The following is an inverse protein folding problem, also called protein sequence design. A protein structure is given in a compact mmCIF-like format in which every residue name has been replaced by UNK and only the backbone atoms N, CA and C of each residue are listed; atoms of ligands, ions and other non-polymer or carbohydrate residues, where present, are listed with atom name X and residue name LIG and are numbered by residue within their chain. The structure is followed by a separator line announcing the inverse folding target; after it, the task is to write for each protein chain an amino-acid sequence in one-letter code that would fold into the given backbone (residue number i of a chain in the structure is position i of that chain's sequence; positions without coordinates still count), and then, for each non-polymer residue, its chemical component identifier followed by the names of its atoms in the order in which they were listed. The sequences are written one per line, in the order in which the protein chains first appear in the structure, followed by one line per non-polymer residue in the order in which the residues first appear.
data_IF_101508156174
#
_entry.id   IF_101508156174
#
_cell.length_a   1.000
_cell.length_b   1.000
_cell.length_c   1.000
_cell.angle_alpha   90.00
_cell.angle_beta   90.00
_cell.angle_gamma   90.00
#
_symmetry.space_group_name_H-M   'P 1'
#
loop_
_entity.id
_entity.type
_entity.pdbx_description
1 polymer ?
#
# COMPACT_ATOMS: atom_id res chain seq x y z
N UNK A 1 21.67 -43.25 21.71
CA UNK A 1 22.73 -43.38 22.48
C UNK A 1 23.32 -41.39 23.30
N UNK A 2 22.82 -41.15 24.40
CA UNK A 2 23.45 -41.42 25.93
C UNK A 2 24.64 -40.83 25.63
N UNK A 3 24.99 -39.11 26.56
CA UNK A 3 24.88 -39.21 28.07
C UNK A 3 25.75 -37.82 28.15
N UNK A 4 24.77 -37.44 29.21
CA UNK A 4 24.77 -35.99 30.33
C UNK A 4 26.07 -35.72 30.87
N UNK A 5 26.35 -34.75 30.93
CA UNK A 5 27.16 -34.57 32.35
C UNK A 5 27.05 -33.06 32.27
N UNK A 6 26.10 -32.71 33.68
CA UNK A 6 26.27 -31.68 34.41
C UNK A 6 27.61 -31.27 34.61
N UNK A 7 28.23 -29.82 34.89
CA UNK A 7 28.92 -28.97 36.02
C UNK A 7 28.47 -27.74 36.80
N UNK A 8 28.13 -27.64 37.99
CA UNK A 8 27.76 -26.77 38.84
C UNK A 8 28.62 -25.50 38.73
N UNK A 9 28.02 -24.38 39.42
CA UNK A 9 28.60 -23.31 40.00
C UNK A 9 29.70 -23.10 40.23
N UNK A 10 30.60 -21.78 39.90
CA UNK A 10 31.31 -21.11 41.32
C UNK A 10 30.61 -19.70 41.24
N UNK A 11 30.04 -18.96 41.87
CA UNK A 11 30.14 -17.85 42.24
C UNK A 11 31.08 -16.98 42.69
N UNK A 12 31.61 -15.82 41.74
CA UNK A 12 32.08 -14.48 42.51
C UNK A 12 32.15 -13.43 42.03
N UNK A 13 31.54 -12.67 42.93
CA UNK A 13 30.73 -11.94 43.06
C UNK A 13 32.32 -10.00 42.84
N UNK A 14 32.35 -9.46 41.42
CA UNK A 14 33.18 -8.00 41.87
C UNK A 14 32.35 -7.11 41.74
N UNK A 15 31.71 -6.13 42.51
CA UNK A 15 31.23 -4.42 41.49
C UNK A 15 32.68 -3.53 41.23
N UNK A 16 32.54 -3.38 39.82
CA UNK A 16 33.23 -2.79 39.35
C UNK A 16 32.63 -1.05 39.39
N UNK A 17 33.43 0.09 39.15
CA UNK A 17 32.58 1.67 39.16
C UNK A 17 31.66 2.06 38.22
N UNK A 18 30.61 2.24 38.21
CA UNK A 18 29.87 3.21 37.50
C UNK A 18 30.48 4.48 36.99
N UNK A 19 30.65 4.43 35.32
CA UNK A 19 30.88 5.72 35.18
C UNK A 19 29.63 7.06 35.08
N UNK A 20 30.23 7.95 35.32
CA UNK A 20 29.19 9.24 35.68
C UNK A 20 28.83 9.44 34.75
N UNK A 21 27.64 9.81 34.40
CA UNK A 21 26.70 10.87 32.65
C UNK A 21 26.92 12.11 32.71
N UNK A 22 28.23 12.96 32.02
CA UNK A 22 27.69 13.99 31.86
C UNK A 22 26.50 14.71 31.66
N UNK A 23 25.92 15.59 32.48
CA UNK A 23 24.67 16.18 32.38
C UNK A 23 24.78 17.06 30.88
N UNK A 24 24.60 16.66 29.71
CA UNK A 24 24.27 17.89 28.72
C UNK A 24 22.87 18.77 28.86
N UNK A 25 23.07 20.10 29.08
CA UNK A 25 22.73 21.35 28.86
C UNK A 25 22.29 21.37 28.17
N UNK A 26 20.90 21.45 27.30
CA UNK A 26 20.72 22.10 25.95
C UNK A 26 20.08 23.67 26.16
N UNK A 27 21.18 24.31 25.55
CA UNK A 27 21.30 26.07 25.51
C UNK A 27 19.87 25.88 24.07
N UNK A 28 18.45 26.07 24.94
CA UNK A 28 17.62 26.53 24.08
C UNK A 28 17.85 27.92 23.31
N UNK A 29 18.09 27.74 21.88
CA UNK A 29 17.95 28.71 20.78
C UNK A 29 16.30 28.60 20.40
N UNK A 30 15.38 29.73 21.28
CA UNK A 30 14.16 30.15 20.73
C UNK A 30 14.09 29.99 19.13
N UNK A 31 13.24 29.15 18.56
CA UNK A 31 13.10 29.36 16.87
C UNK A 31 11.22 29.91 17.33
N UNK A 32 11.52 31.47 16.97
CA UNK A 32 9.73 31.75 16.97
C UNK A 32 9.42 31.29 15.89
N UNK A 33 8.43 30.88 15.54
CA UNK A 33 7.39 30.48 14.45
C UNK A 33 6.77 32.10 14.31
N UNK A 34 7.05 31.95 12.35
CA UNK A 34 6.30 33.69 12.66
C UNK A 34 4.58 32.97 12.86
N UNK A 35 3.87 33.73 13.65
CA UNK A 35 2.41 34.26 13.56
C UNK A 35 1.81 34.90 12.60
N UNK A 36 1.54 34.10 11.60
CA UNK A 36 0.04 34.87 10.54
C UNK A 36 -0.39 33.81 9.55
N UNK A 37 -1.05 32.47 10.41
CA UNK A 37 -2.09 31.99 9.29
C UNK A 37 -3.02 33.06 9.00
N UNK A 38 -3.45 33.95 8.03
CA UNK A 38 -4.59 34.24 7.36
C UNK A 38 -5.21 33.52 7.47
N UNK A 39 -6.76 33.88 8.40
CA UNK A 39 -7.92 32.85 8.58
C UNK A 39 -8.47 33.27 7.56
N UNK A 40 -8.22 33.89 6.39
CA UNK A 40 -9.50 34.25 5.21
C UNK A 40 -9.13 33.50 4.29
N UNK A 41 -8.70 31.84 4.02
CA UNK A 41 -8.08 31.39 3.14
C UNK A 41 -9.74 30.14 3.45
N UNK A 42 -10.48 30.16 4.02
CA UNK A 42 -10.91 28.94 4.82
C UNK A 42 -12.59 28.65 4.02
N UNK A 43 -12.77 29.42 2.43
CA UNK A 43 -13.61 29.18 1.89
C UNK A 43 -13.41 29.08 0.41
N UNK A 44 -11.76 28.51 0.53
CA UNK A 44 -11.75 27.92 -1.34
C UNK A 44 -12.21 26.70 -1.29
N UNK A 45 -13.38 26.80 -1.71
CA UNK A 45 -13.70 25.16 -2.00
C UNK A 45 -12.95 24.88 -3.06
N UNK A 46 -12.33 23.42 -2.77
CA UNK A 46 -11.48 22.83 -3.15
C UNK A 46 -12.66 22.29 -4.07
N UNK A 47 -11.73 22.74 -5.52
CA UNK A 47 -12.37 22.10 -7.17
C UNK A 47 -11.67 21.18 -7.18
N UNK A 48 -12.23 19.76 -7.35
CA UNK A 48 -11.55 18.62 -6.90
C UNK A 48 -10.32 18.67 -8.48
N UNK A 49 -8.99 18.85 -7.79
CA UNK A 49 -7.84 19.36 -8.34
C UNK A 49 -8.05 17.34 -9.28
N UNK A 50 -8.05 17.71 -10.87
CA UNK A 50 -7.51 16.76 -11.44
C UNK A 50 -5.91 16.70 -11.46
N UNK A 51 -5.73 15.36 -10.88
CA UNK A 51 -4.08 15.01 -10.57
C UNK A 51 -3.76 14.35 -12.06
N UNK A 52 -2.54 15.06 -12.62
CA UNK A 52 -1.64 14.03 -13.19
C UNK A 52 -0.65 12.94 -13.09
N UNK A 53 -1.76 11.76 -12.77
CA UNK A 53 -1.21 10.47 -12.16
C UNK A 53 0.37 10.35 -12.51
N UNK A 54 0.72 10.29 -14.11
CA UNK A 54 1.94 10.24 -14.41
C UNK A 54 2.82 10.85 -14.01
N UNK A 55 2.98 12.77 -14.02
CA UNK A 55 3.98 13.04 -13.15
C UNK A 55 3.81 13.21 -12.26
N UNK A 56 2.72 12.58 -11.47
CA UNK A 56 3.10 12.39 -9.87
C UNK A 56 3.90 11.12 -9.50
N UNK A 57 3.66 10.27 -10.63
CA UNK A 57 4.92 9.03 -10.67
C UNK A 57 6.27 9.41 -10.44
N UNK A 58 6.64 9.98 -11.92
CA UNK A 58 7.84 10.50 -12.38
C UNK A 58 8.24 11.54 -11.13
N UNK A 59 7.83 12.11 -9.89
CA UNK A 59 8.49 12.62 -8.80
C UNK A 59 9.14 11.70 -7.81
N UNK A 60 9.10 10.42 -8.11
CA UNK A 60 9.37 9.19 -7.43
C UNK A 60 10.28 8.37 -7.98
N UNK A 61 9.44 7.84 -9.34
CA UNK A 61 10.44 6.98 -10.30
C UNK A 61 10.94 7.30 -11.77
N UNK A 62 12.16 7.10 -11.80
CA UNK A 62 12.83 7.96 -12.74
C UNK A 62 12.41 7.48 -13.96
N UNK A 63 12.03 8.39 -15.26
CA UNK A 63 11.58 8.14 -16.07
C UNK A 63 12.81 6.80 -17.27
N UNK A 64 11.49 6.08 -17.74
CA UNK A 64 12.40 5.15 -18.45
C UNK A 64 13.43 3.99 -17.47
N UNK A 65 12.81 4.15 -16.39
CA UNK A 65 13.55 2.68 -15.54
C UNK A 65 12.72 1.18 -15.82
N UNK A 66 13.45 0.46 -15.45
CA UNK A 66 12.25 -0.87 -15.04
C UNK A 66 11.04 -1.00 -14.32
N UNK A 67 11.51 -0.20 -12.91
CA UNK A 67 10.53 -0.38 -12.32
C UNK A 67 9.76 0.63 -12.60
N UNK A 68 9.85 1.80 -13.07
CA UNK A 68 8.25 2.75 -13.94
C UNK A 68 8.30 1.96 -14.83
N UNK A 69 8.47 1.37 -15.24
CA UNK A 69 8.22 0.95 -16.76
C UNK A 69 6.86 -0.10 -16.30
N UNK A 70 7.75 -1.13 -15.05
CA UNK A 70 6.77 -2.19 -14.29
C UNK A 70 5.69 -1.49 -13.90
N UNK A 71 5.77 -0.44 -13.00
CA UNK A 71 4.55 0.16 -12.55
C UNK A 71 3.84 0.82 -13.57
N UNK A 72 3.72 1.57 -14.20
CA UNK A 72 3.12 2.41 -15.53
C UNK A 72 2.31 1.33 -16.04
N UNK A 73 3.18 0.28 -16.49
CA UNK A 73 2.04 -0.65 -17.48
C UNK A 73 1.45 -1.61 -17.11
N UNK A 74 1.67 -1.98 -15.64
CA UNK A 74 0.96 -2.70 -14.81
C UNK A 74 -0.67 -1.54 -13.86
N UNK A 75 -0.51 -0.56 -13.83
CA UNK A 75 -1.14 0.27 -13.56
C UNK A 75 -2.07 0.91 -14.48
N UNK A 76 -1.71 0.98 -16.16
CA UNK A 76 -2.23 1.56 -17.04
C UNK A 76 -3.09 0.03 -17.37
N UNK A 77 -2.51 -1.34 -16.99
CA UNK A 77 -3.42 -2.27 -17.98
C UNK A 77 -5.03 -2.52 -16.68
N UNK A 78 -4.67 -2.21 -15.37
CA UNK A 78 -5.33 -2.16 -14.26
C UNK A 78 -6.22 -1.04 -14.45
N UNK A 79 -5.88 0.07 -14.93
CA UNK A 79 -6.83 1.35 -15.21
C UNK A 79 -7.72 1.05 -16.39
N UNK A 80 -7.28 0.41 -17.25
CA UNK A 80 -8.26 0.18 -18.62
C UNK A 80 -9.16 -0.75 -18.06
N UNK A 81 -8.86 -2.11 -17.38
CA UNK A 81 -9.60 -2.73 -16.80
C UNK A 81 -11.13 -2.44 -15.90
N UNK A 82 -10.35 -1.28 -15.43
CA UNK A 82 -11.45 -0.96 -14.25
C UNK A 82 -12.36 0.58 -14.38
N UNK A 83 -12.20 0.84 -15.78
CA UNK A 83 -12.83 1.58 -16.88
C UNK A 83 -13.55 1.10 -17.28
N UNK A 84 -13.09 -0.24 -18.18
CA UNK A 84 -14.41 -1.03 -19.23
C UNK A 84 -15.59 -1.41 -17.98
N UNK A 85 -14.98 -1.88 -16.85
CA UNK A 85 -16.32 -2.34 -15.71
C UNK A 85 -16.96 -1.25 -15.28
N UNK A 86 -16.52 -0.06 -14.81
CA UNK A 86 -17.43 0.63 -14.57
C UNK A 86 -18.33 1.54 -15.90
N UNK A 87 -17.63 1.52 -17.16
CA UNK A 87 -18.86 1.44 -18.22
C UNK A 87 -19.63 0.53 -18.52
N UNK A 88 -19.69 -0.66 -18.01
CA UNK A 88 -20.60 -2.12 -18.15
C UNK A 88 -21.52 -1.80 -16.55
N UNK A 89 -21.24 -1.36 -16.03
CA UNK A 89 -22.05 -0.91 -14.73
C UNK A 89 -22.55 0.97 -14.40
N UNK A 90 -22.38 1.68 -15.10
CA UNK A 90 -22.76 3.07 -15.20
C UNK A 90 -23.73 3.49 -14.70
N UNK A 91 -24.68 2.16 -13.91
CA UNK A 91 -25.87 2.22 -12.90
C UNK A 91 -25.11 2.93 -11.65
N UNK A 92 -23.97 2.74 -11.28
CA UNK A 92 -23.70 2.62 -10.21
C UNK A 92 -22.87 4.19 -9.65
N UNK A 93 -23.25 5.49 -10.78
CA UNK A 93 -22.71 6.36 -10.83
C UNK A 93 -21.18 6.89 -10.15
N UNK A 94 -20.74 6.13 -10.03
CA UNK A 94 -18.91 6.10 -9.66
C UNK A 94 -18.55 7.22 -10.60
N UNK A 95 -17.33 7.57 -9.69
CA UNK A 95 -16.69 9.28 -10.01
C UNK A 95 -15.51 7.94 -11.04
N UNK A 96 -15.61 8.84 -12.39
CA UNK A 96 -14.67 8.24 -13.67
C UNK A 96 -13.47 8.63 -13.54
N UNK A 97 -13.10 9.70 -13.10
CA UNK A 97 -12.22 10.61 -13.40
C UNK A 97 -11.01 10.58 -11.95
N UNK A 98 -11.85 9.87 -10.35
CA UNK A 98 -11.12 9.27 -9.47
C UNK A 98 -10.68 8.18 -9.79
N UNK A 99 -11.54 7.45 -10.52
CA UNK A 99 -11.15 5.71 -10.74
C UNK A 99 -9.89 5.48 -11.29
N UNK A 100 -9.16 6.30 -12.73
CA UNK A 100 -8.46 6.51 -13.72
C UNK A 100 -7.42 7.04 -12.61
N UNK A 101 -7.35 7.96 -11.91
CA UNK A 101 -6.67 8.57 -11.03
C UNK A 101 -5.89 7.74 -10.32
N UNK A 102 -6.73 6.98 -9.49
CA UNK A 102 -6.29 5.94 -8.23
C UNK A 102 -5.97 4.62 -8.76
N UNK A 103 -6.44 4.46 -9.90
CA UNK A 103 -5.96 3.09 -10.39
C UNK A 103 -4.67 3.28 -10.85
N UNK A 104 -4.57 4.63 -11.49
CA UNK A 104 -3.22 4.55 -11.72
C UNK A 104 -1.98 4.54 -10.54
N UNK A 105 -2.13 5.07 -9.69
CA UNK A 105 -1.32 5.17 -8.35
C UNK A 105 -1.83 4.15 -7.44
N UNK A 106 -2.64 3.43 -7.57
CA UNK A 106 -2.74 2.27 -6.31
C UNK A 106 -1.14 1.68 -5.98
N UNK A 107 -0.41 1.20 -6.55
CA UNK A 107 0.67 1.00 -6.29
C UNK A 107 1.91 1.69 -6.27
N UNK A 108 2.35 3.41 -6.02
CA UNK A 108 2.65 4.13 -6.15
C UNK A 108 4.00 3.70 -4.85
N UNK A 109 3.76 2.74 -4.22
CA UNK A 109 4.68 2.78 -2.53
C UNK A 109 5.52 1.31 -2.92
N UNK A 110 5.58 0.76 -4.39
CA UNK A 110 6.67 -0.51 -4.81
C UNK A 110 7.98 0.07 -4.15
N UNK A 111 8.52 1.43 -4.97
CA UNK A 111 9.62 1.58 -4.83
C UNK A 111 10.48 1.78 -3.52
N UNK A 112 9.73 1.32 -2.28
CA UNK A 112 10.08 1.28 -1.05
C UNK A 112 10.33 0.23 -0.58
N UNK A 113 9.60 -0.94 -1.52
CA UNK A 113 9.75 -2.09 -0.61
C UNK A 113 10.99 -3.01 -1.60
N UNK A 114 11.52 -4.48 -1.13
CA UNK A 114 12.38 -5.16 -1.36
C UNK A 114 11.46 -6.28 -2.67
N UNK A 115 11.76 -6.42 -3.65
CA UNK A 115 11.32 -6.94 -4.39
C UNK A 115 12.22 -7.17 -5.94
N UNK A 116 13.30 -8.18 -5.95
CA UNK A 116 14.34 -7.81 -7.26
C UNK A 116 13.47 -8.36 -8.14
N UNK A 117 12.72 -9.43 -8.47
CA UNK A 117 11.79 -9.85 -9.49
C UNK A 117 11.17 -8.69 -10.42
N UNK A 118 10.68 -7.78 -9.56
CA UNK A 118 10.07 -6.27 -10.18
C UNK A 118 11.05 -4.46 -9.93
N UNK A 119 12.42 -5.02 -9.91
CA UNK A 119 13.44 -4.15 -9.95
C UNK A 119 13.14 -3.43 -8.37
N UNK A 120 12.65 -3.55 -7.23
CA UNK A 120 12.05 -2.82 -6.39
C UNK A 120 13.35 -3.22 -5.54
N UNK A 121 14.41 -2.13 -5.04
CA UNK A 121 15.24 -2.45 -4.31
C UNK A 121 15.63 -1.37 -3.02
N UNK A 122 13.82 -0.89 -2.30
CA UNK A 122 13.80 -0.61 -1.40
C UNK A 122 13.90 -1.83 0.03
N UNK A 123 13.73 -1.44 1.02
CA UNK A 123 14.01 -2.04 2.37
C UNK A 123 13.06 -3.15 2.78
N UNK A 124 11.62 -2.46 2.93
CA UNK A 124 10.89 -2.81 3.42
C UNK A 124 9.90 -4.27 2.93
N UNK A 125 9.64 -5.30 3.30
CA UNK A 125 8.48 -6.17 2.86
C UNK A 125 7.62 -5.80 1.95
N UNK A 126 7.48 -6.74 0.83
CA UNK A 126 6.52 -6.29 -0.22
C UNK A 126 5.32 -5.81 0.26
N UNK A 127 4.87 -6.84 1.18
CA UNK A 127 3.33 -6.81 1.42
C UNK A 127 3.13 -5.09 2.23
N UNK A 128 4.14 -4.17 2.58
CA UNK A 128 3.86 -2.97 3.28
C UNK A 128 3.75 -2.03 1.71
N UNK A 129 4.03 -2.27 0.31
CA UNK A 129 3.87 -1.46 -0.61
C UNK A 129 2.21 -0.39 -0.38
N UNK A 130 1.44 -1.15 -0.16
CA UNK A 130 0.18 -0.96 -0.14
C UNK A 130 0.02 0.55 0.93
N UNK A 131 0.95 0.02 2.10
CA UNK A 131 0.59 1.03 3.66
C UNK A 131 1.67 1.98 2.97
N UNK A 132 3.13 2.02 2.19
CA UNK A 132 3.76 2.99 2.16
C UNK A 132 3.52 3.94 1.10
N UNK A 133 2.65 3.11 0.05
CA UNK A 133 1.87 3.90 -1.10
C UNK A 133 1.09 5.00 -0.20
N UNK A 134 -0.10 4.28 0.54
CA UNK A 134 -1.17 5.55 1.22
C UNK A 134 -0.33 6.53 1.96
N UNK A 135 0.59 5.95 2.68
CA UNK A 135 1.18 7.05 3.63
C UNK A 135 1.76 8.45 2.78
N UNK A 136 2.28 7.96 1.49
CA UNK A 136 2.96 8.98 0.14
C UNK A 136 1.80 9.92 -0.35
N UNK A 137 0.42 9.34 -0.31
CA UNK A 137 -0.42 9.63 -1.19
C UNK A 137 -0.89 10.83 0.14
N UNK A 138 -1.10 10.06 1.16
CA UNK A 138 -1.69 11.37 2.49
C UNK A 138 -0.78 12.53 2.68
N UNK A 139 0.29 12.20 2.73
CA UNK A 139 1.78 13.45 2.69
C UNK A 139 1.15 14.00 1.33
N UNK A 140 0.59 14.29 0.51
CA UNK A 140 0.54 15.04 -0.52
C UNK A 140 -1.18 15.14 -0.94
N UNK A 141 -1.94 15.43 0.13
CA UNK A 141 -3.45 15.47 0.30
C UNK A 141 -4.19 14.81 -0.19
N UNK A 142 -4.23 13.82 -0.99
CA UNK A 142 -4.80 12.86 -1.65
C UNK A 142 -4.83 12.00 -0.95
N UNK A 143 -5.87 11.92 0.43
CA UNK A 143 -6.81 10.71 1.09
C UNK A 143 -7.72 9.88 0.15
N UNK A 144 -8.33 10.12 -0.78
CA UNK A 144 -9.17 8.81 -1.14
C UNK A 144 -8.10 8.25 -1.66
N UNK A 145 -6.80 8.67 -2.90
CA UNK A 145 -6.37 7.83 -3.21
C UNK A 145 -5.24 6.81 -2.49
N UNK A 146 -4.87 7.31 -1.16
CA UNK A 146 -4.46 6.82 -0.59
C UNK A 146 -5.49 5.65 0.35
N UNK A 147 -6.45 5.74 0.09
CA UNK A 147 -7.17 4.65 1.08
C UNK A 147 -7.06 3.65 -0.34
N UNK A 148 -7.69 3.72 -1.93
CA UNK A 148 -7.45 2.77 -2.43
C UNK A 148 -5.72 2.25 -2.38
N UNK A 149 -4.72 2.69 -2.50
CA UNK A 149 -3.43 2.25 -2.29
C UNK A 149 -3.48 1.12 -0.97
N UNK A 150 -4.14 1.82 0.37
CA UNK A 150 -3.91 0.88 1.10
C UNK A 150 -5.00 -0.15 1.17
N UNK A 151 -5.47 -0.30 0.68
CA UNK A 151 -6.53 -1.25 0.52
C UNK A 151 -6.58 -2.23 -0.67
N UNK A 152 -6.63 -2.00 -1.57
CA UNK A 152 -6.44 -3.18 -2.88
C UNK A 152 -5.73 -4.46 -2.58
N UNK A 153 -4.70 -4.63 -1.34
CA UNK A 153 -3.98 -5.97 -1.47
C UNK A 153 -5.05 -6.87 -1.27
N UNK A 154 -4.55 -8.04 -2.01
CA UNK A 154 -5.05 -9.43 -2.37
C UNK A 154 -6.98 -8.98 -2.67
N UNK A 155 -7.94 -9.53 -1.74
CA UNK A 155 -9.14 -9.62 -1.94
C UNK A 155 -10.04 -8.20 -0.61
N UNK A 156 -8.95 -7.79 -0.07
CA UNK A 156 -8.89 -6.73 1.28
C UNK A 156 -8.03 -8.29 2.31
N UNK A 157 -7.21 -7.38 3.24
CA UNK A 157 -6.63 -8.08 3.99
C UNK A 157 -7.81 -7.75 5.33
N UNK A 158 -8.31 -8.69 6.30
CA UNK A 158 -8.76 -8.76 7.09
C UNK A 158 -7.89 -8.29 8.54
N UNK A 159 -8.40 -7.45 9.74
CA UNK A 159 -7.74 -7.79 11.14
C UNK A 159 -7.23 -8.92 11.19
N UNK A 160 -7.44 -10.00 12.00
CA UNK A 160 -7.31 -11.39 11.77
C UNK A 160 -6.52 -12.42 11.07
N UNK A 161 -6.64 -12.26 9.37
CA UNK A 161 -5.08 -12.35 8.84
C UNK A 161 -4.40 -12.25 8.81
N UNK A 162 -4.35 -10.72 9.41
CA UNK A 162 -3.16 -10.03 9.14
C UNK A 162 -2.29 -10.18 10.79
N UNK A 163 -3.48 -10.79 11.74
CA UNK A 163 -2.62 -11.23 13.40
C UNK A 163 -2.13 -12.70 12.79
N UNK A 164 -3.19 -13.59 12.67
CA UNK A 164 -2.80 -14.96 12.01
C UNK A 164 -1.68 -15.19 10.99
N UNK A 165 -1.51 -14.43 10.47
CA UNK A 165 0.01 -14.33 9.04
C UNK A 165 1.08 -13.62 9.48
N UNK A 166 0.77 -13.28 10.86
CA UNK A 166 2.21 -11.97 11.37
C UNK A 166 2.70 -11.32 10.04
N UNK A 167 1.66 -10.67 9.11
CA UNK A 167 1.95 -9.49 8.44
C UNK A 167 2.10 -8.26 9.19
N UNK A 168 3.14 -7.91 8.71
CA UNK A 168 3.49 -6.13 9.72
C UNK A 168 3.12 -5.05 8.89
N UNK A 169 1.66 -5.38 8.99
CA UNK A 169 0.97 -4.00 8.95
C UNK A 169 0.43 -3.19 10.11
N UNK A 170 0.33 -2.28 10.33
CA UNK A 170 0.01 -1.34 10.87
C UNK A 170 -1.33 -1.05 11.39
N UNK A 171 -2.05 -1.07 12.57
CA UNK A 171 -3.21 -0.92 12.87
C UNK A 171 -4.52 -0.31 11.55
N UNK A 172 -5.25 -0.44 10.96
CA UNK A 172 -5.63 0.40 9.53
C UNK A 172 -6.64 -1.16 9.41
N UNK A 173 -7.77 -0.23 7.89
CA UNK A 173 -8.39 -1.13 7.38
C UNK A 173 -7.99 -1.36 6.34
N UNK A 174 -7.63 -2.45 5.87
CA UNK A 174 -7.04 -2.92 4.72
C UNK A 174 -8.31 -3.77 3.71
N UNK A 175 -9.30 -3.67 4.31
CA UNK A 175 -9.96 -4.23 2.91
C UNK A 175 -11.15 -2.77 2.53
N UNK A 176 -11.42 -3.17 1.04
CA UNK A 176 -12.14 -2.07 0.69
C UNK A 176 -13.37 -1.59 1.31
N UNK A 177 -13.66 -0.21 1.04
CA UNK A 177 -15.10 0.37 1.59
C UNK A 177 -16.03 1.23 0.65
N UNK A 178 -14.75 1.96 -0.24
CA UNK A 178 -16.26 2.25 -1.48
C UNK A 178 -15.83 1.49 -2.79
N UNK A 179 -16.85 1.64 -3.73
CA UNK A 179 -17.16 1.35 -4.95
C UNK A 179 -16.21 1.27 -5.65
N UNK A 180 -15.90 2.38 -5.63
CA UNK A 180 -13.93 2.78 -6.49
C UNK A 180 -13.43 2.23 -5.96
N UNK A 181 -12.95 1.88 -4.52
CA UNK A 181 -11.89 0.98 -3.95
C UNK A 181 -12.07 -0.77 -4.14
N UNK A 182 -13.34 -1.13 -4.25
CA UNK A 182 -14.01 -2.38 -5.18
C UNK A 182 -13.66 -2.65 -6.28
N UNK A 183 -13.94 -1.72 -7.02
CA UNK A 183 -13.75 -2.03 -8.61
C UNK A 183 -11.94 -2.02 -9.13
N UNK A 184 -11.62 -1.03 -8.52
CA UNK A 184 -10.36 -0.90 -8.53
C UNK A 184 -9.60 -2.38 -7.67
N UNK A 185 -9.90 -2.71 -6.46
CA UNK A 185 -9.22 -3.76 -6.27
C UNK A 185 -9.64 -5.08 -6.48
N UNK A 186 -10.89 -5.44 -7.49
CA UNK A 186 -11.23 -6.27 -8.86
C UNK A 186 -10.40 -6.36 -9.53
N UNK A 187 -10.01 -5.29 -9.96
CA UNK A 187 -9.36 -5.11 -11.42
C UNK A 187 -7.80 -5.26 -11.05
N UNK A 188 -7.50 -5.09 -10.99
CA UNK A 188 -6.11 -5.53 -10.42
C UNK A 188 -5.89 -6.84 -10.52
N UNK A 189 -6.76 -7.89 -9.91
CA UNK A 189 -6.25 -9.21 -9.39
C UNK A 189 -6.50 -9.86 -10.63
N UNK A 190 -6.66 -9.38 -12.08
CA UNK A 190 -6.41 -9.76 -13.56
C UNK A 190 -4.85 -9.76 -14.24
N UNK A 191 -4.11 -8.84 -13.39
CA UNK A 191 -2.99 -8.60 -13.92
C UNK A 191 -1.83 -8.58 -13.05
N UNK A 192 -0.40 -9.01 -13.56
CA UNK A 192 1.04 -9.23 -12.83
C UNK A 192 1.81 -8.50 -13.13
N UNK A 193 2.54 -8.04 -12.29
CA UNK A 193 3.91 -7.10 -12.26
C UNK A 193 5.13 -7.88 -13.20
N UNK A 194 4.80 -8.80 -13.01
CA UNK A 194 5.78 -10.12 -13.71
C UNK A 194 5.84 -10.70 -14.95
N UNK A 195 4.13 -10.43 -15.53
CA UNK A 195 3.58 -10.69 -16.79
C UNK A 195 2.60 -9.80 -17.79
N UNK A 196 3.38 -8.16 -17.77
CA UNK A 196 2.56 -7.23 -18.25
C UNK A 196 1.91 -7.38 -19.78
N UNK A 197 1.23 -6.71 -19.31
CA UNK A 197 0.03 -6.61 -20.85
C UNK A 197 -0.66 -8.31 -20.85
N UNK A 198 -0.85 -9.09 -19.92
CA UNK A 198 -1.22 -10.39 -19.76
C UNK A 198 -2.26 -10.15 -19.06
N UNK A 199 -4.17 -10.31 -19.12
CA UNK A 199 -4.82 -10.35 -18.70
C UNK A 199 -4.98 -12.01 -18.20
N UNK A 200 -5.20 -12.13 -16.78
CA UNK A 200 -5.35 -13.48 -16.22
C UNK A 200 -7.12 -13.90 -16.42
N UNK A 201 -7.11 -15.26 -16.91
CA UNK A 201 -8.66 -15.82 -16.96
C UNK A 201 -9.22 -15.83 -15.18
N UNK A 202 -10.25 -15.77 -15.03
CA UNK A 202 -11.12 -15.56 -13.97
C UNK A 202 -10.77 -16.90 -13.03
N UNK A 203 -10.63 -18.01 -13.61
CA UNK A 203 -10.51 -19.71 -13.20
C UNK A 203 -8.84 -19.41 -12.68
N UNK A 204 -7.88 -18.91 -13.11
CA UNK A 204 -6.67 -18.62 -12.58
C UNK A 204 -6.64 -17.59 -11.40
N UNK A 205 -7.31 -16.17 -11.21
CA UNK A 205 -7.43 -15.54 -10.44
C UNK A 205 -8.11 -16.14 -9.29
N UNK A 206 -9.37 -16.86 -9.47
CA UNK A 206 -10.12 -17.91 -8.24
C UNK A 206 -9.10 -19.16 -8.00
N UNK A 207 -8.10 -19.69 -8.08
CA UNK A 207 -7.18 -20.54 -7.90
C UNK A 207 -5.97 -19.99 -7.50
N UNK A 208 -5.38 -18.40 -7.88
CA UNK A 208 -4.65 -17.73 -6.95
C UNK A 208 -5.41 -17.96 -5.53
N UNK A 209 -6.70 -17.34 -5.08
CA UNK A 209 -7.33 -17.01 -4.22
C UNK A 209 -7.59 -18.06 -3.43
N UNK A 210 -7.53 -19.34 -4.21
CA UNK A 210 -8.12 -20.88 -3.55
C UNK A 210 -6.81 -21.20 -2.53
N UNK A 211 -5.25 -20.49 -2.98
CA UNK A 211 -4.31 -20.70 -2.01
C UNK A 211 -4.17 -19.84 -0.63
N UNK A 212 -4.63 -18.81 -0.72
CA UNK A 212 -4.55 -18.02 0.51
C UNK A 212 -5.83 -17.95 1.35
N UNK A 213 -6.61 -18.79 0.84
CA UNK A 213 -7.57 -19.82 2.21
C UNK A 213 -8.88 -19.40 1.76
N UNK A 214 -10.05 -20.36 1.96
CA UNK A 214 -11.49 -19.87 1.37
C UNK A 214 -11.97 -18.58 1.71
N UNK A 215 -11.66 -18.29 2.89
CA UNK A 215 -12.43 -16.87 3.11
C UNK A 215 -11.69 -15.47 2.44
N UNK A 216 -10.50 -15.71 1.56
CA UNK A 216 -9.62 -14.66 0.70
C UNK A 216 -10.80 -14.96 -0.69
N UNK A 217 -10.99 -16.17 -1.08
CA UNK A 217 -11.56 -16.50 -1.99
C UNK A 217 -12.90 -16.07 -2.38
N UNK A 218 -13.70 -16.16 -1.09
CA UNK A 218 -15.26 -15.64 -0.87
C UNK A 218 -15.30 -14.20 -1.17
N UNK A 219 -14.40 -13.59 -0.95
CA UNK A 219 -14.39 -11.93 -0.66
C UNK A 219 -14.41 -11.50 -2.07
N UNK A 220 -13.04 -12.64 -2.65
CA UNK A 220 -13.23 -12.27 -4.26
C UNK A 220 -14.82 -12.36 -5.35
N UNK A 221 -14.76 -14.11 -5.07
CA UNK A 221 -16.07 -14.36 -5.33
C UNK A 221 -17.28 -13.20 -5.22
N UNK A 222 -17.52 -12.23 -4.32
CA UNK A 222 -18.11 -11.14 -3.89
C UNK A 222 -18.32 -9.90 -4.57
N UNK A 223 -17.05 -9.54 -4.77
CA UNK A 223 -16.00 -8.56 -6.00
C UNK A 223 -16.88 -9.01 -7.79
N UNK A 224 -16.51 -9.89 -7.74
CA UNK A 224 -16.77 -10.75 -8.71
C UNK A 224 -18.32 -10.89 -9.46
N UNK A 225 -19.21 -11.08 -8.22
CA UNK A 225 -20.52 -10.82 -8.61
C UNK A 225 -21.08 -9.88 -8.63
N UNK A 226 -20.48 -8.67 -8.12
CA UNK A 226 -20.78 -7.36 -8.38
C UNK A 226 -20.29 -6.60 -9.63
N UNK A 227 -18.86 -6.85 -10.25
CA UNK A 227 -18.32 -6.40 -10.79
C UNK A 227 -17.63 -7.22 -11.95
N UNK A 228 -18.02 -8.47 -11.89
CA UNK A 228 -17.62 -9.25 -13.43
C UNK A 228 -19.01 -9.09 -14.67
N UNK A 229 -18.37 -9.30 -15.30
CA UNK A 229 -18.84 -9.30 -16.70
C UNK A 229 -18.86 -10.60 -17.42
#
# INVERSE_FOLDING_TARGET
YACARTRKATDDSAQGPQPSTPSCQAKGTGFSLPQAFDTRLSHLQAYPQVIDPLALIHRYYQPGSDIERILRLHSEDVTGLALELLDAHAEMELDRTFVAEAAMLHDIGIFQTKAPDIYCTGEAPYILHCFLGAELLRSLGLPRHAHVAERHTGSGLTPEEIQERGIPLPPGIYTPVSAEEELICYADKFFSKTKLGQKKSLDKVRSGFAKHGEAALRRFDKLHEKYGL
#
